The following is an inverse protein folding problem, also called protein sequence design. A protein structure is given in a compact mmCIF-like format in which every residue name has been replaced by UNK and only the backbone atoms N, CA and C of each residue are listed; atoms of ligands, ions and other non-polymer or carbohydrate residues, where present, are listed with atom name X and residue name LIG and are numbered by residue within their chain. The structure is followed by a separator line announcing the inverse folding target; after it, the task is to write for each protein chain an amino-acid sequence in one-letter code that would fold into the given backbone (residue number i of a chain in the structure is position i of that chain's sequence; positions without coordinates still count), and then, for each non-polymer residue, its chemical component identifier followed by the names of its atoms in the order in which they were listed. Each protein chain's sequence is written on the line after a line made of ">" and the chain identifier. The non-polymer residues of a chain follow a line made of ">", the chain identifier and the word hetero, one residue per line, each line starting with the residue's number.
data_IF_811469259458
#
_entry.id   IF_811469259458
#
_cell.length_a   1.000
_cell.length_b   1.000
_cell.length_c   1.000
_cell.angle_alpha   90.00
_cell.angle_beta   90.00
_cell.angle_gamma   90.00
#
_symmetry.space_group_name_H-M   'P 1'
#
loop_
_entity.id
_entity.type
_entity.pdbx_description
1 polymer ?
#
# COMPACT_ATOMS: atom_id res chain seq x y z
N UNK A 1 4.05 -9.40 -13.00
CA UNK A 1 3.66 -8.53 -12.05
C UNK A 1 3.50 -7.36 -12.48
N UNK A 2 2.73 -6.64 -12.28
CA UNK A 2 2.25 -4.87 -12.18
C UNK A 2 1.61 -4.60 -11.27
N UNK A 3 2.30 -3.07 -11.00
CA UNK A 3 1.41 -2.05 -9.98
C UNK A 3 0.14 -1.47 -10.61
N UNK A 4 -0.61 -1.44 -9.44
CA UNK A 4 -2.13 -1.07 -9.79
C UNK A 4 -2.45 -0.16 -8.57
N UNK A 5 -3.58 0.76 -9.21
CA UNK A 5 -4.31 1.78 -8.46
C UNK A 5 -5.46 0.66 -7.83
N UNK A 6 -5.72 0.64 -6.56
CA UNK A 6 -7.28 -0.05 -6.31
C UNK A 6 -7.49 1.18 -5.24
N UNK A 7 -8.91 0.95 -5.23
CA UNK A 7 -9.72 1.70 -3.97
C UNK A 7 -9.45 0.97 -2.63
N UNK A 8 -9.67 2.23 -2.04
CA UNK A 8 -9.41 2.29 -0.44
C UNK A 8 -10.19 1.04 0.11
N UNK A 9 -11.45 0.28 0.05
CA UNK A 9 -12.58 -0.51 -0.06
C UNK A 9 -11.48 -2.37 -0.11
N UNK A 10 -11.38 -1.85 -1.41
CA UNK A 10 -10.33 -2.91 -2.13
C UNK A 10 -9.56 -3.35 -1.24
N UNK A 11 -8.40 -2.80 -0.82
CA UNK A 11 -7.41 -2.70 -0.12
C UNK A 11 -8.02 -3.33 0.90
N UNK A 12 -8.69 -2.87 1.68
CA UNK A 12 -8.69 -3.01 3.01
C UNK A 12 -9.40 -4.59 3.38
N UNK A 13 -10.76 -5.07 2.20
CA UNK A 13 -11.37 -6.05 1.97
C UNK A 13 -9.86 -7.22 1.79
N UNK A 14 -8.75 -6.55 1.23
CA UNK A 14 -7.92 -7.95 0.80
C UNK A 14 -6.83 -7.77 2.03
N UNK A 15 -6.85 -7.00 2.64
CA UNK A 15 -5.74 -6.62 3.91
C UNK A 15 -6.53 -7.44 5.11
N UNK A 16 -7.73 -7.30 5.31
CA UNK A 16 -7.91 -8.13 6.49
C UNK A 16 -8.37 -9.75 6.47
N UNK A 17 -8.83 -9.97 4.83
CA UNK A 17 -8.52 -11.24 4.38
C UNK A 17 -7.18 -11.84 4.83
N UNK A 18 -5.89 -11.63 4.54
CA UNK A 18 -4.76 -11.83 4.08
C UNK A 18 -3.51 -11.26 5.40
N UNK A 19 -3.64 -10.45 5.45
CA UNK A 19 -2.72 -9.63 6.66
C UNK A 19 -3.64 -9.74 8.50
N UNK A 20 -2.70 -10.70 9.04
CA UNK A 20 -3.27 -11.29 10.41
C UNK A 20 -3.59 -10.36 11.41
N UNK A 21 -3.07 -9.40 11.51
CA UNK A 21 -3.23 -8.51 12.02
C UNK A 21 -3.02 -6.97 12.16
N UNK A 22 -3.99 -6.89 10.59
CA UNK A 22 -4.37 -5.89 9.96
C UNK A 22 -5.34 -4.62 10.79
N UNK A 23 -5.22 -3.18 10.81
CA UNK A 23 -5.74 -2.56 11.60
C UNK A 23 -5.56 -1.46 10.69
N UNK A 24 -7.22 -1.29 10.90
CA UNK A 24 -7.04 0.43 9.63
C UNK A 24 -6.75 1.38 9.86
N UNK A 25 -6.01 1.83 9.41
CA UNK A 25 -5.17 3.15 9.46
C UNK A 25 -6.10 4.44 9.64
N UNK A 26 -5.45 5.58 10.37
CA UNK A 26 -6.48 6.50 11.11
C UNK A 26 -6.91 7.46 9.62
N UNK A 27 -5.55 7.93 9.25
CA UNK A 27 -6.06 8.51 7.93
C UNK A 27 -5.67 8.09 7.03
N UNK A 28 -6.33 7.28 6.08
CA UNK A 28 -5.81 6.90 4.32
C UNK A 28 -6.01 7.55 3.37
N UNK A 29 -5.14 8.04 2.62
CA UNK A 29 -5.04 8.86 1.14
C UNK A 29 -5.71 7.65 0.41
N UNK A 30 -4.68 6.80 -0.15
CA UNK A 30 -5.21 6.01 -1.34
C UNK A 30 -4.58 4.53 -1.28
N UNK A 31 -4.48 3.67 -2.07
CA UNK A 31 -4.51 2.42 -2.02
C UNK A 31 -3.28 1.81 -3.39
N UNK A 32 -2.37 0.89 -3.16
CA UNK A 32 -1.75 0.56 -4.22
C UNK A 32 -1.82 -0.99 -3.78
N UNK A 33 -2.01 -1.90 -5.21
CA UNK A 33 -1.05 -3.40 -5.21
C UNK A 33 -0.53 -3.54 -6.34
N UNK A 34 -0.15 -5.20 -6.28
CA UNK A 34 0.55 -5.84 -7.43
C UNK A 34 -0.16 -6.96 -7.49
N UNK A 35 -0.29 -7.38 -9.00
CA UNK A 35 -1.18 -8.39 -9.34
C UNK A 35 -0.63 -8.61 -10.77
N UNK A 36 -0.80 -9.75 -10.88
CA UNK A 36 -0.72 -10.36 -12.39
C UNK A 36 -1.92 -11.32 -12.78
N UNK A 37 -2.33 -12.09 -13.89
CA UNK A 37 -3.02 -12.54 -14.31
C UNK A 37 -3.90 -13.34 -13.38
N UNK A 38 -3.54 -13.98 -12.13
CA UNK A 38 -4.32 -14.99 -11.28
C UNK A 38 -4.31 -13.63 -9.86
N UNK A 39 -4.58 -12.79 -10.27
CA UNK A 39 -5.34 -11.66 -9.47
C UNK A 39 -3.68 -10.72 -8.07
N UNK A 40 -4.51 -10.48 -7.24
CA UNK A 40 -4.01 -9.21 -6.08
C UNK A 40 -3.15 -10.38 -5.58
N UNK A 41 -1.68 -9.77 -5.51
CA UNK A 41 -0.44 -10.73 -4.74
C UNK A 41 -0.16 -10.23 -3.24
N UNK A 42 -0.41 -8.31 -3.18
CA UNK A 42 -0.16 -7.65 -2.00
C UNK A 42 -1.00 -6.65 -2.36
N UNK A 43 -0.93 -5.74 -1.51
CA UNK A 43 -1.56 -4.34 -1.46
C UNK A 43 -0.92 -3.46 -0.08
N UNK A 44 -1.36 -2.33 -0.47
CA UNK A 44 -0.37 -1.15 0.67
C UNK A 44 -1.80 -0.01 0.67
N UNK A 45 -1.83 0.47 1.80
CA UNK A 45 -2.64 1.93 2.09
C UNK A 45 -1.71 2.83 2.21
N UNK A 46 -1.38 4.36 1.77
CA UNK A 46 -0.46 5.11 2.05
C UNK A 46 -1.53 6.13 3.14
N UNK A 47 -1.17 6.86 4.35
CA UNK A 47 -1.69 7.64 4.97
C UNK A 47 -1.56 8.80 5.06
N UNK A 48 -1.75 9.81 5.65
CA UNK A 48 -1.17 11.02 6.88
C UNK A 48 -0.95 10.64 7.95
N UNK A 49 0.22 11.27 8.35
CA UNK A 49 0.61 11.03 9.92
C UNK A 49 0.29 12.43 10.62
N UNK A 50 0.58 12.91 9.84
CA UNK A 50 0.58 14.72 10.47
C UNK A 50 0.61 15.64 8.98
N UNK A 51 0.50 16.67 9.04
CA UNK A 51 0.64 18.09 7.95
C UNK A 51 2.15 17.78 7.46
N UNK A 52 1.99 17.45 6.59
CA UNK A 52 3.35 16.99 5.32
C UNK A 52 4.36 15.86 5.57
N UNK A 53 3.80 15.10 6.46
CA UNK A 53 3.82 13.88 6.19
C UNK A 53 3.75 12.48 6.02
N UNK A 54 3.60 12.09 4.65
CA UNK A 54 2.62 11.17 4.33
C UNK A 54 3.52 9.62 5.17
N UNK A 55 2.95 8.84 5.53
CA UNK A 55 3.15 7.23 5.54
C UNK A 55 3.02 6.21 5.11
N UNK A 56 3.65 5.16 4.69
CA UNK A 56 3.05 3.80 4.49
C UNK A 56 2.52 3.35 5.35
N UNK A 57 1.20 3.18 5.99
CA UNK A 57 0.09 2.58 6.74
C UNK A 57 0.46 1.55 6.84
N UNK A 58 0.35 0.74 5.59
CA UNK A 58 0.13 -0.90 6.12
C UNK A 58 0.14 -1.41 4.91
N UNK A 59 1.70 -2.78 5.07
CA UNK A 59 1.39 -3.15 3.91
C UNK A 59 1.49 -4.83 3.89
N UNK A 60 1.11 -5.61 3.27
CA UNK A 60 1.14 -7.28 2.53
C UNK A 60 1.50 -7.62 1.35
N UNK A 61 2.42 -8.43 1.36
CA UNK A 61 2.61 -9.35 0.03
C UNK A 61 2.53 -10.67 0.41
N UNK A 62 2.49 -11.53 -0.34
CA UNK A 62 1.88 -13.25 -0.16
C UNK A 62 2.77 -13.90 0.14
N UNK A 63 4.22 -13.14 -0.50
CA UNK A 63 5.73 -14.31 -0.86
C UNK A 63 6.00 -14.12 -2.01
N UNK A 64 5.24 -13.75 -3.15
CA UNK A 64 5.54 -13.65 -4.32
C UNK A 64 6.57 -12.94 -4.61
N UNK A 65 7.70 -13.96 -5.37
CA UNK A 65 9.10 -13.72 -5.71
C UNK A 65 8.79 -11.84 -6.56
N UNK A 66 9.90 -10.96 -5.59
CA UNK A 66 9.73 -9.16 -6.19
C UNK A 66 8.64 -8.60 -5.80
N UNK A 67 7.50 -9.09 -5.25
CA UNK A 67 6.52 -8.39 -5.28
C UNK A 67 6.39 -7.31 -4.47
N UNK A 68 6.94 -7.76 -2.98
CA UNK A 68 7.40 -6.82 -2.07
C UNK A 68 7.90 -5.57 -2.13
N UNK A 69 9.18 -6.02 -2.85
CA UNK A 69 10.19 -4.70 -3.21
C UNK A 69 9.40 -3.81 -4.46
N UNK A 70 8.59 -4.11 -4.87
CA UNK A 70 7.54 -3.33 -6.20
C UNK A 70 7.00 -2.69 -5.64
N UNK A 71 6.39 -3.40 -4.79
CA UNK A 71 5.16 -2.66 -4.20
C UNK A 71 5.60 -1.50 -3.22
N UNK A 72 7.08 -1.69 -2.35
CA UNK A 72 7.20 -0.88 -1.61
C UNK A 72 7.80 0.53 -2.36
N UNK A 73 8.43 0.25 -3.53
CA UNK A 73 9.19 1.16 -4.33
C UNK A 73 8.10 1.90 -5.06
N UNK A 74 7.06 1.59 -5.50
CA UNK A 74 5.98 2.27 -5.67
C UNK A 74 5.21 2.85 -5.25
N UNK A 75 5.37 2.48 -3.16
CA UNK A 75 4.31 3.36 -2.27
C UNK A 75 5.39 4.41 -2.18
N UNK A 76 6.61 3.88 -2.11
CA UNK A 76 7.78 5.68 -1.74
C UNK A 76 7.74 6.39 -3.24
N UNK A 77 7.46 5.59 -4.01
CA UNK A 77 7.16 7.11 -5.49
C UNK A 77 5.89 7.68 -5.27
N UNK A 78 5.18 7.29 -4.78
CA UNK A 78 3.65 7.46 -4.47
C UNK A 78 3.45 8.67 -3.45
N UNK A 79 4.30 8.27 -2.16
CA UNK A 79 4.20 9.32 -1.75
C UNK A 79 4.98 10.87 -1.87
N UNK A 80 5.82 10.13 -2.69
CA UNK A 80 6.67 11.54 -2.73
C UNK A 80 6.27 12.26 -4.16
N UNK A 81 5.61 11.65 -4.78
CA UNK A 81 4.46 12.55 -5.73
C UNK A 81 3.22 12.95 -5.56
N UNK A 82 2.72 12.39 -4.50
CA UNK A 82 1.64 13.32 -3.78
C UNK A 82 2.39 14.87 -2.91
N UNK A 83 3.38 15.03 -2.90
CA UNK A 83 4.01 16.30 -2.10
C UNK A 83 4.23 16.56 -1.04
N UNK A 84 4.82 15.37 -0.13
CA UNK A 84 5.22 15.52 1.16
C UNK A 84 6.16 15.82 1.67
N UNK A 85 7.16 16.93 2.36
CA UNK A 85 7.84 17.07 2.87
C UNK A 85 8.80 15.96 3.52
N UNK A 86 8.28 14.89 4.32
CA UNK A 86 8.89 13.62 5.19
C UNK A 86 7.77 12.16 4.51
N UNK A 87 8.33 11.33 4.33
CA UNK A 87 8.15 10.56 4.22
C UNK A 87 7.94 9.32 5.54
N UNK A 88 7.10 8.37 6.02
CA UNK A 88 7.84 7.42 6.66
C UNK A 88 7.09 6.16 5.82
N UNK A 89 8.24 5.28 5.90
CA UNK A 89 8.33 4.24 5.53
C UNK A 89 7.97 2.51 6.03
#
# INVERSE_FOLDING_TARGET
>A
MRVVDISLKVAEEFLENHARHYKAPVEPICAIAVMDADGLHGAAILGRREAGVGELAHIYVDGTTHGYSLLYGACWRALKALGYEKTIL
#
